data_IF_198174674749
#
_entry.id   IF_198174674749
#
_cell.length_a   1.000
_cell.length_b   1.000
_cell.length_c   1.000
_cell.angle_alpha   90.00
_cell.angle_beta   90.00
_cell.angle_gamma   90.00
#
_symmetry.space_group_name_H-M   'P 1'
#
loop_
_entity.id
_entity.type
_entity.pdbx_description
1 polymer ?
#
# COMPACT_ATOMS: atom_id res chain seq x y z
N UNK A 1 14.61 -8.95 4.98
CA UNK A 1 14.08 -8.26 5.98
C UNK A 1 15.09 -6.95 5.48
N UNK A 2 13.75 -5.97 6.17
CA UNK A 2 14.62 -4.40 6.48
C UNK A 2 15.80 -4.18 7.05
N UNK A 3 17.04 -4.08 6.77
CA UNK A 3 17.84 -3.47 7.69
C UNK A 3 17.50 -2.02 8.61
N UNK A 4 17.09 -2.24 9.67
CA UNK A 4 16.72 -1.29 10.55
C UNK A 4 17.19 -0.48 11.28
N UNK A 5 18.35 -0.37 11.30
CA UNK A 5 19.45 0.57 11.10
C UNK A 5 19.90 1.36 10.42
N UNK A 6 19.73 1.21 9.01
CA UNK A 6 19.94 1.98 8.31
C UNK A 6 18.51 2.51 8.00
N UNK A 7 17.17 2.64 8.27
CA UNK A 7 16.20 2.73 7.56
C UNK A 7 16.11 3.61 9.04
N UNK A 8 16.26 3.76 10.28
CA UNK A 8 16.07 4.66 11.42
C UNK A 8 17.31 6.25 11.17
N UNK A 9 18.60 5.42 10.43
CA UNK A 9 19.68 6.70 10.40
C UNK A 9 18.86 7.44 9.01
N UNK A 10 18.18 6.29 8.42
CA UNK A 10 18.14 7.62 6.87
C UNK A 10 16.82 8.41 7.05
N UNK A 11 16.34 8.08 8.12
CA UNK A 11 15.07 8.88 8.07
C UNK A 11 15.35 10.25 9.62
N UNK A 12 16.08 9.89 10.44
CA UNK A 12 17.12 10.72 11.64
C UNK A 12 17.25 11.83 10.71
N UNK A 13 17.90 11.55 9.25
CA UNK A 13 18.80 12.60 8.67
C UNK A 13 18.16 13.55 7.64
N UNK A 14 16.79 12.78 7.59
CA UNK A 14 15.70 13.88 6.74
C UNK A 14 16.28 15.64 7.53
N UNK A 15 15.46 15.95 6.36
CA UNK A 15 15.38 17.64 6.14
C UNK A 15 14.39 17.82 7.23
N UNK A 16 14.53 19.19 7.62
CA UNK A 16 13.49 19.82 8.69
C UNK A 16 12.74 21.21 7.80
N UNK A 17 11.59 21.59 7.95
CA UNK A 17 10.74 22.91 7.06
C UNK A 17 11.21 24.06 8.26
N UNK A 18 11.85 24.81 7.47
CA UNK A 18 12.14 26.42 8.53
C UNK A 18 10.19 26.89 8.73
N UNK A 19 10.18 27.97 9.62
CA UNK A 19 8.90 28.27 10.02
C UNK A 19 7.83 28.77 9.09
N UNK A 20 8.65 29.54 8.07
CA UNK A 20 8.05 30.15 6.35
C UNK A 20 7.70 29.32 5.72
N UNK A 21 8.08 27.76 5.13
CA UNK A 21 7.59 26.97 4.36
C UNK A 21 6.27 26.16 4.85
N UNK A 22 6.37 26.10 6.63
CA UNK A 22 5.24 25.40 7.15
C UNK A 22 4.33 26.33 7.39
N UNK A 23 4.58 27.83 7.43
CA UNK A 23 3.09 28.93 7.24
C UNK A 23 2.87 29.07 5.95
N UNK A 24 3.38 28.52 5.00
CA UNK A 24 2.92 28.57 3.42
C UNK A 24 1.95 27.37 3.12
N UNK A 25 1.98 26.86 4.27
CA UNK A 25 0.54 25.41 4.07
C UNK A 25 -0.42 25.53 5.17
N UNK A 26 -1.39 25.46 5.23
CA UNK A 26 -2.69 25.53 6.34
C UNK A 26 -2.69 24.11 6.61
N UNK A 27 -2.23 23.37 6.15
CA UNK A 27 -2.08 21.68 6.35
C UNK A 27 -1.18 21.38 6.89
N UNK A 28 -0.27 21.76 6.62
CA UNK A 28 1.24 21.92 7.45
C UNK A 28 1.21 22.67 8.91
N UNK A 29 0.87 23.66 9.03
CA UNK A 29 0.24 24.33 9.89
C UNK A 29 -0.49 23.80 11.27
N UNK A 30 -1.68 22.97 10.66
CA UNK A 30 -2.40 22.35 11.78
C UNK A 30 -1.57 21.07 12.45
N UNK A 31 -0.85 20.66 11.58
CA UNK A 31 0.07 19.53 11.71
C UNK A 31 0.48 19.87 13.17
N UNK A 32 1.47 21.13 12.69
CA UNK A 32 2.98 21.69 13.76
C UNK A 32 1.86 22.47 15.15
N UNK A 33 0.98 23.08 14.91
CA UNK A 33 0.20 23.57 15.93
C UNK A 33 -0.53 22.22 16.91
N UNK A 34 -0.94 21.07 16.13
CA UNK A 34 -1.52 19.69 16.88
C UNK A 34 -0.23 18.93 17.17
N UNK A 35 1.30 18.93 17.05
CA UNK A 35 2.26 18.66 17.57
C UNK A 35 2.59 17.22 17.63
N UNK A 36 1.00 16.50 16.63
CA UNK A 36 1.64 15.38 16.31
C UNK A 36 0.92 15.56 14.76
N UNK A 37 1.46 14.16 13.84
CA UNK A 37 0.41 14.08 12.43
C UNK A 37 -0.43 12.93 12.72
N UNK A 38 -1.61 12.97 12.61
CA UNK A 38 -2.15 11.56 12.19
C UNK A 38 -2.31 10.88 10.79
N UNK A 39 -1.38 9.09 11.12
CA UNK A 39 -1.20 8.77 9.64
C UNK A 39 -2.19 7.49 9.81
N UNK A 40 -2.67 7.37 8.40
CA UNK A 40 -3.44 5.83 8.38
C UNK A 40 -2.44 5.40 7.46
N UNK A 41 -2.20 4.24 7.59
CA UNK A 41 -1.31 2.90 6.43
C UNK A 41 -1.33 1.73 7.27
N UNK A 42 -0.56 0.83 6.64
CA UNK A 42 -0.74 -0.36 7.04
C UNK A 42 0.37 -0.65 8.00
N UNK A 43 0.32 -1.95 8.64
CA UNK A 43 1.30 -2.52 9.55
C UNK A 43 1.81 -4.05 9.41
N UNK A 44 1.29 -4.51 8.11
CA UNK A 44 1.54 -6.24 7.59
C UNK A 44 2.31 -5.89 6.10
N UNK A 45 2.80 -4.78 5.80
CA UNK A 45 3.16 -4.52 4.57
C UNK A 45 4.54 -4.47 4.18
N UNK A 46 5.13 -5.72 4.48
CA UNK A 46 6.84 -6.22 4.28
C UNK A 46 7.74 -5.51 4.02
N UNK A 47 7.68 -5.10 2.38
CA UNK A 47 8.31 -3.96 2.33
C UNK A 47 7.98 -2.37 1.98
N UNK A 48 6.64 -2.19 2.59
CA UNK A 48 5.85 -0.69 2.96
C UNK A 48 5.57 -0.52 3.93
N UNK A 49 4.93 -1.47 4.71
CA UNK A 49 4.57 -0.41 6.05
C UNK A 49 4.67 -1.46 6.89
N UNK A 50 5.77 -2.34 7.49
CA UNK A 50 5.54 -3.20 8.81
C UNK A 50 6.01 -3.50 9.96
N UNK A 51 5.35 -3.32 10.64
CA UNK A 51 5.56 -3.41 12.07
C UNK A 51 6.47 -4.38 12.66
N UNK A 52 7.59 -3.43 13.62
CA UNK A 52 8.51 -4.70 14.20
C UNK A 52 7.87 -4.70 15.98
N UNK A 53 7.20 -5.94 16.12
CA UNK A 53 6.63 -6.46 17.20
C UNK A 53 7.53 -6.37 18.79
N UNK A 54 9.21 -6.17 18.39
CA UNK A 54 10.26 -5.91 18.82
C UNK A 54 10.36 -4.88 19.70
N UNK A 55 10.20 -3.83 18.94
CA UNK A 55 10.55 -2.50 19.21
C UNK A 55 9.18 -1.64 18.77
N UNK A 56 8.33 -2.08 18.44
CA UNK A 56 7.20 -1.71 18.15
C UNK A 56 6.66 -0.31 16.75
N UNK A 57 8.23 -0.19 16.01
CA UNK A 57 8.20 0.84 15.11
C UNK A 57 7.97 0.22 13.92
N UNK A 58 7.22 1.32 12.79
CA UNK A 58 6.92 1.10 11.70
C UNK A 58 8.04 1.15 10.49
N UNK A 59 8.03 0.47 9.48
CA UNK A 59 9.31 0.28 9.24
C UNK A 59 8.48 -0.18 7.44
N UNK A 60 9.66 0.28 6.02
CA UNK A 60 9.00 -0.07 4.97
C UNK A 60 9.49 1.49 3.83
N UNK A 61 8.53 1.65 3.06
CA UNK A 61 8.83 2.63 1.76
C UNK A 61 7.52 3.54 2.21
N UNK A 62 6.75 3.00 2.47
CA UNK A 62 5.34 3.84 3.10
C UNK A 62 5.65 4.52 4.41
N UNK A 63 5.88 3.58 5.14
CA UNK A 63 6.20 4.11 6.64
C UNK A 63 7.71 5.16 6.50
N UNK A 64 8.25 4.73 5.68
CA UNK A 64 9.92 6.17 5.74
C UNK A 64 9.40 7.07 4.73
N UNK A 65 8.68 7.27 4.33
CA UNK A 65 7.64 8.39 3.47
C UNK A 65 7.24 9.63 4.38
N UNK A 66 6.17 8.77 4.91
CA UNK A 66 5.63 9.56 6.31
C UNK A 66 6.37 9.32 7.55
N UNK A 67 7.05 9.04 7.65
CA UNK A 67 8.53 9.41 8.63
C UNK A 67 9.03 10.85 8.27
N UNK A 68 9.90 10.51 7.43
CA UNK A 68 10.04 11.75 6.70
C UNK A 68 9.26 12.61 6.53
N UNK A 69 8.46 13.12 6.22
CA UNK A 69 7.29 13.88 6.50
C UNK A 69 7.08 14.69 7.32
N UNK A 70 6.71 13.89 8.65
CA UNK A 70 6.44 14.10 10.00
C UNK A 70 7.91 14.70 10.40
N UNK A 71 9.00 14.61 10.05
CA UNK A 71 10.20 15.15 10.66
C UNK A 71 10.20 16.25 10.15
N UNK A 72 9.57 16.20 8.53
CA UNK A 72 10.17 17.58 7.90
C UNK A 72 9.37 18.91 8.61
N UNK A 73 7.49 18.16 9.20
CA UNK A 73 6.93 19.61 9.55
C UNK A 73 7.13 19.78 10.85
N UNK A 74 7.15 18.53 11.63
CA UNK A 74 7.75 18.57 13.37
C UNK A 74 9.20 18.23 13.86
N UNK A 75 9.93 18.08 13.11
CA UNK A 75 11.34 17.71 13.69
C UNK A 75 12.35 16.74 14.24
N UNK A 76 10.57 15.64 14.05
CA UNK A 76 11.20 14.22 14.97
C UNK A 76 9.87 13.15 13.99
N UNK A 77 10.76 12.08 12.87
CA UNK A 77 9.78 11.21 12.63
C UNK A 77 8.65 10.71 13.21
N UNK A 78 9.11 10.28 14.78
CA UNK A 78 8.01 9.51 15.64
C UNK A 78 7.64 10.33 16.06
N UNK A 79 7.25 11.00 15.69
CA UNK A 79 6.22 12.60 16.12
C UNK A 79 4.52 12.41 15.60
N UNK A 80 4.06 10.70 15.33
CA UNK A 80 2.87 10.58 14.44
C UNK A 80 1.70 9.69 15.43
N UNK A 81 0.47 9.74 15.41
CA UNK A 81 -0.49 9.02 15.64
C UNK A 81 -0.77 8.17 14.72
N UNK A 82 -0.87 6.89 14.42
CA UNK A 82 -1.30 5.39 13.65
C UNK A 82 -2.61 5.01 13.47
N UNK A 83 -3.26 5.19 12.70
CA UNK A 83 -4.33 4.46 12.46
C UNK A 83 -4.02 3.35 11.38
N UNK A 84 -4.51 2.25 11.92
CA UNK A 84 -4.66 0.82 10.86
C UNK A 84 -5.94 1.28 9.63
N UNK A 85 -5.58 1.03 8.52
CA UNK A 85 -6.40 1.07 7.36
C UNK A 85 -6.50 -0.14 6.14
N UNK A 86 -7.04 -0.17 5.43
CA UNK A 86 -7.56 -1.06 4.20
C UNK A 86 -7.94 -0.31 3.42
N UNK A 87 -7.70 -1.22 2.09
CA UNK A 87 -7.75 -0.47 0.94
C UNK A 87 -10.09 -0.28 0.90
N UNK A 88 -10.50 -0.77 1.53
CA UNK A 88 -11.89 0.00 1.69
C UNK A 88 -12.61 0.97 2.52
N UNK A 89 -11.53 1.05 3.73
CA UNK A 89 -11.39 2.28 4.51
C UNK A 89 -10.65 3.34 4.30
N UNK A 90 -9.58 3.46 3.59
CA UNK A 90 -8.73 4.75 3.48
C UNK A 90 -9.27 6.20 2.99
N UNK A 91 -10.85 5.89 2.17
CA UNK A 91 -11.28 7.63 1.91
C UNK A 91 -11.82 7.53 3.12
N UNK A 92 -12.50 6.39 3.59
CA UNK A 92 -13.78 7.60 4.91
C UNK A 92 -12.96 7.88 5.89
N UNK A 93 -11.60 7.17 6.82
CA UNK A 93 -11.04 7.95 7.40
C UNK A 93 -10.21 9.38 7.10
N UNK A 94 -10.17 9.82 5.70
CA UNK A 94 -9.90 11.02 5.16
C UNK A 94 -11.15 12.04 5.28
N UNK A 95 -12.30 11.49 4.44
CA UNK A 95 -13.55 12.22 4.70
C UNK A 95 -13.76 12.35 6.21
N UNK A 96 -13.64 11.34 6.94
CA UNK A 96 -14.01 12.10 8.35
C UNK A 96 -13.10 12.56 9.33
N UNK A 97 -12.33 13.24 8.62
CA UNK A 97 -11.13 13.64 9.52
C UNK A 97 -10.40 12.79 10.68
N UNK A 98 -10.61 11.79 10.40
CA UNK A 98 -9.49 10.77 11.62
C UNK A 98 -8.16 10.74 11.26
N UNK A 99 -7.69 11.20 10.04
CA UNK A 99 -6.39 11.03 9.85
C UNK A 99 -5.46 12.08 9.03
N UNK A 100 -4.58 12.85 9.07
CA UNK A 100 -4.03 13.68 8.22
C UNK A 100 -3.43 13.47 6.92
N UNK A 101 -3.50 12.20 6.96
CA UNK A 101 -2.43 11.94 5.86
C UNK A 101 -2.87 9.84 5.68
N UNK A 102 -2.85 9.58 4.28
CA UNK A 102 -2.77 8.19 4.16
C UNK A 102 -1.94 7.78 2.96
N UNK A 103 -0.80 6.62 3.88
CA UNK A 103 -0.26 5.89 3.14
C UNK A 103 0.04 4.48 3.00
N UNK A 104 -0.48 4.08 1.98
CA UNK A 104 -1.16 2.51 2.40
C UNK A 104 -0.83 1.73 0.58
N UNK A 105 0.16 2.08 -0.37
CA UNK A 105 0.02 1.65 -1.64
C UNK A 105 -0.90 2.39 -2.14
N UNK A 106 -1.29 3.70 -2.24
CA UNK A 106 -2.54 4.36 -2.49
C UNK A 106 -2.56 4.47 -3.78
N UNK A 107 -2.66 3.80 -4.81
CA UNK A 107 -2.68 4.05 -6.47
C UNK A 107 -3.96 5.50 -6.77
N UNK A 108 -3.38 6.52 -7.06
CA UNK A 108 -4.37 7.58 -7.56
C UNK A 108 -5.00 7.55 -8.62
N UNK A 109 -6.69 7.17 -8.33
CA UNK A 109 -7.36 7.24 -9.90
C UNK A 109 -8.02 8.31 -9.90
N UNK A 110 -8.86 8.63 -10.87
CA UNK A 110 -10.10 9.67 -10.91
C UNK A 110 -11.07 10.32 -9.67
N UNK A 111 -11.31 8.29 -9.80
CA UNK A 111 -12.78 7.88 -8.79
C UNK A 111 -12.44 8.49 -7.45
N UNK A 112 -10.87 8.25 -6.61
CA UNK A 112 -10.62 8.36 -5.21
C UNK A 112 -9.91 10.06 -5.34
N UNK A 113 -10.11 10.80 -6.33
CA UNK A 113 -9.40 12.14 -6.64
C UNK A 113 -10.49 12.78 -6.65
N UNK A 114 -11.98 12.89 -7.10
CA UNK A 114 -13.60 13.10 -6.87
C UNK A 114 -13.78 13.13 -5.17
N UNK A 115 -12.96 12.49 -4.35
CA UNK A 115 -13.51 12.81 -2.69
C UNK A 115 -12.10 13.02 -1.82
N UNK A 116 -11.57 12.70 -2.68
CA UNK A 116 -10.19 13.07 -1.45
C UNK A 116 -9.11 13.89 -2.30
N UNK A 117 -8.06 14.50 -1.88
CA UNK A 117 -6.55 15.16 -2.57
C UNK A 117 -5.55 14.07 -2.34
N UNK A 118 -4.61 13.82 -3.32
CA UNK A 118 -3.38 13.26 -3.22
C UNK A 118 -2.35 14.21 -3.74
N UNK A 119 -0.98 14.47 -2.91
CA UNK A 119 0.22 14.45 -3.37
C UNK A 119 1.27 13.42 -3.59
N UNK A 120 1.89 13.52 -4.51
CA UNK A 120 2.83 12.81 -5.29
C UNK A 120 2.46 12.76 -7.04
N UNK A 121 3.15 11.69 -7.57
CA UNK A 121 3.03 10.15 -6.57
C UNK A 121 4.68 10.39 -6.34
N UNK A 122 4.80 9.39 -5.90
CA UNK A 122 5.91 8.60 -4.65
C UNK A 122 5.82 7.68 -5.29
N UNK A 123 5.91 6.35 -6.23
CA UNK A 123 6.17 5.56 -6.33
C UNK A 123 5.12 5.04 -7.12
N UNK A 124 5.53 4.11 -8.22
CA UNK A 124 4.80 3.49 -9.22
C UNK A 124 5.08 1.85 -9.46
N UNK A 125 3.76 1.53 -9.58
CA UNK A 125 3.23 -0.16 -10.03
C UNK A 125 2.78 -0.48 -11.06
N UNK A 126 2.18 -1.80 -10.96
CA UNK A 126 1.38 -2.12 -11.97
C UNK A 126 0.81 -3.35 -11.47
N UNK A 127 -0.48 -3.62 -12.37
CA UNK A 127 -1.07 -4.82 -11.55
C UNK A 127 0.08 -6.20 -11.69
N UNK A 128 -0.33 -7.35 -10.85
CA UNK A 128 0.55 -9.01 -11.16
C UNK A 128 -0.43 -9.89 -11.17
N UNK A 129 -0.13 -10.71 -11.09
CA UNK A 129 -0.49 -11.97 -11.49
C UNK A 129 0.25 -13.24 -10.09
N UNK A 130 -0.14 -13.53 -9.08
CA UNK A 130 0.61 -14.74 -8.43
C UNK A 130 -0.58 -16.08 -7.94
N UNK A 131 0.38 -17.26 -8.47
CA UNK A 131 -0.66 -18.69 -8.56
C UNK A 131 0.27 -19.34 -7.30
N UNK A 132 0.02 -20.67 -7.30
CA UNK A 132 0.93 -21.62 -6.55
C UNK A 132 1.79 -22.14 -7.42
N UNK A 133 3.08 -22.45 -6.63
CA UNK A 133 4.66 -22.52 -7.55
C UNK A 133 4.23 -23.81 -8.38
N UNK A 134 2.98 -24.94 -8.06
CA UNK A 134 2.69 -26.18 -8.80
C UNK A 134 1.57 -25.82 -9.73
N UNK A 135 1.02 -24.59 -9.91
CA UNK A 135 -0.08 -24.07 -11.09
C UNK A 135 1.07 -23.91 -12.17
N UNK A 136 0.59 -24.85 -13.30
CA UNK A 136 0.84 -25.24 -14.99
C UNK A 136 0.57 -24.57 -15.50
N UNK A 137 -1.02 -23.85 -15.25
CA UNK A 137 -1.89 -23.79 -16.35
C UNK A 137 -2.10 -22.38 -16.76
N UNK A 138 -1.84 -21.21 -15.88
CA UNK A 138 -1.91 -20.23 -15.62
C UNK A 138 -0.64 -19.55 -15.75
N UNK A 139 -0.46 -19.12 -16.64
CA UNK A 139 1.15 -18.28 -17.42
C UNK A 139 0.80 -16.56 -17.04
N UNK A 140 -0.01 -16.11 -17.49
CA UNK A 140 -0.18 -14.68 -17.18
C UNK A 140 -1.82 -14.83 -17.12
N UNK A 141 -1.89 -13.21 -17.43
CA UNK A 141 -3.29 -12.54 -16.93
C UNK A 141 -4.20 -13.51 -17.99
N UNK A 142 -3.75 -13.79 -19.15
CA UNK A 142 -4.69 -13.98 -20.07
C UNK A 142 -5.27 -15.58 -20.23
N UNK A 143 -4.54 -16.19 -18.52
CA UNK A 143 -5.41 -17.70 -18.25
C UNK A 143 -5.92 -17.76 -17.31
N UNK A 144 -6.58 -16.46 -16.74
CA UNK A 144 -7.53 -16.48 -15.82
C UNK A 144 -9.09 -16.50 -16.39
N UNK A 145 -9.55 -16.72 -17.27
CA UNK A 145 -10.92 -17.02 -18.38
C UNK A 145 -11.24 -18.42 -17.43
N UNK A 146 -12.63 -17.85 -16.24
CA UNK A 146 -13.31 -19.21 -15.81
C UNK A 146 -12.56 -19.95 -14.19
N UNK A 147 -11.09 -19.02 -14.46
CA UNK A 147 -10.54 -19.24 -12.69
C UNK A 147 -11.02 -18.51 -11.76
N UNK A 148 -11.08 -18.91 -10.65
CA UNK A 148 -11.33 -18.45 -9.51
C UNK A 148 -10.02 -16.82 -9.02
N UNK A 149 -10.44 -15.59 -8.86
CA UNK A 149 -9.30 -15.10 -8.69
C UNK A 149 -9.52 -14.42 -7.32
N UNK A 150 -8.62 -14.40 -6.60
CA UNK A 150 -8.75 -13.41 -5.35
C UNK A 150 -8.48 -11.87 -5.76
N UNK A 151 -8.84 -10.91 -5.29
CA UNK A 151 -8.42 -9.38 -5.24
C UNK A 151 -8.81 -8.95 -4.01
N UNK A 152 -8.41 -7.80 -3.72
CA UNK A 152 -9.07 -6.80 -2.40
C UNK A 152 -9.95 -5.73 -2.74
N UNK A 153 -11.32 -6.07 -2.26
CA UNK A 153 -12.00 -5.38 -1.71
C UNK A 153 -11.63 -3.59 -2.10
N UNK A 154 -12.34 -2.85 -2.64
CA UNK A 154 -11.78 -0.97 -2.86
C UNK A 154 -10.49 -1.24 -3.39
N UNK A 155 -9.99 -1.78 -3.43
CA UNK A 155 -8.51 -1.91 -4.59
C UNK A 155 -8.74 -1.52 -6.24
N UNK A 156 -7.49 -1.39 -6.75
CA UNK A 156 -7.60 -1.00 -8.17
C UNK A 156 -8.02 -2.38 -8.62
N UNK A 157 -8.04 -3.59 -8.50
CA UNK A 157 -7.89 -4.92 -8.31
C UNK A 157 -9.13 -5.42 -9.30
N UNK A 158 -10.24 -5.36 -9.04
CA UNK A 158 -12.17 -5.45 -9.60
C UNK A 158 -11.88 -4.72 -10.75
N UNK A 159 -11.15 -3.61 -11.17
CA UNK A 159 -11.51 -2.90 -12.12
C UNK A 159 -10.91 -2.87 -13.35
N UNK A 160 -9.64 -3.31 -12.84
CA UNK A 160 -8.23 -4.25 -13.71
C UNK A 160 -8.52 -5.66 -13.74
N UNK A 161 -9.10 -6.18 -13.45
CA UNK A 161 -9.80 -7.63 -14.05
C UNK A 161 -11.01 -7.81 -14.50
N UNK A 162 -11.99 -6.65 -14.45
CA UNK A 162 -13.01 -6.49 -15.54
C UNK A 162 -12.33 -5.77 -16.90
N UNK A 163 -11.51 -5.46 -17.00
CA UNK A 163 -10.45 -4.54 -18.09
C UNK A 163 -9.83 -6.03 -18.56
N UNK A 164 -9.23 -6.39 -18.29
CA UNK A 164 -8.27 -7.46 -19.03
C UNK A 164 -8.32 -9.11 -18.52
N UNK A 165 -9.23 -9.54 -17.79
CA UNK A 165 -9.73 -10.76 -17.35
C UNK A 165 -11.27 -10.57 -17.45
N UNK A 166 -11.74 -10.50 -17.94
CA UNK A 166 -13.49 -10.30 -17.80
C UNK A 166 -13.60 -11.50 -17.50
N UNK A 167 -13.48 -12.79 -18.17
CA UNK A 167 -13.99 -14.40 -17.72
C UNK A 167 -13.66 -14.61 -16.85
N UNK A 168 -12.43 -14.17 -15.59
CA UNK A 168 -12.46 -14.51 -14.85
C UNK A 168 -13.40 -14.21 -13.44
N UNK A 169 -13.59 -15.25 -12.70
CA UNK A 169 -14.53 -15.32 -11.23
C UNK A 169 -14.08 -14.96 -10.00
N UNK A 170 -14.08 -13.51 -10.02
CA UNK A 170 -13.32 -12.37 -9.08
C UNK A 170 -13.82 -13.13 -7.38
N UNK A 171 -13.52 -13.00 -6.69
CA UNK A 171 -13.57 -12.89 -5.44
C UNK A 171 -12.84 -12.24 -4.55
N UNK A 172 -13.89 -11.37 -4.04
CA UNK A 172 -13.23 -10.17 -3.11
C UNK A 172 -12.81 -10.45 -1.46
N UNK A 173 -11.48 -10.04 -1.67
CA UNK A 173 -11.20 -10.11 0.52
C UNK A 173 -11.11 -8.62 1.18
N UNK A 174 -11.37 -8.55 2.58
CA UNK A 174 -11.02 -7.40 2.75
C UNK A 174 -9.11 -7.38 3.11
N UNK A 175 -8.65 -8.36 3.26
CA UNK A 175 -7.18 -8.05 3.50
C UNK A 175 -6.44 -8.53 2.34
N UNK A 176 -4.86 -7.87 2.43
CA UNK A 176 -3.93 -9.25 1.43
C UNK A 176 -3.60 -10.01 1.85
N UNK A 177 -3.88 -10.54 3.02
CA UNK A 177 -3.44 -12.03 3.94
C UNK A 177 -4.90 -12.88 3.79
N UNK A 178 -5.79 -12.33 3.90
CA UNK A 178 -6.82 -13.49 3.47
C UNK A 178 -7.00 -13.90 1.93
N UNK A 179 -6.76 -12.74 1.26
CA UNK A 179 -6.34 -13.36 -0.54
C UNK A 179 -5.37 -14.29 -0.08
N UNK A 180 -4.00 -13.97 0.21
CA UNK A 180 -2.95 -15.01 -0.16
C UNK A 180 -3.23 -16.39 1.14
N UNK A 181 -4.10 -16.36 1.69
CA UNK A 181 -4.59 -17.62 2.03
C UNK A 181 -5.51 -18.54 1.41
N UNK A 182 -6.19 -17.34 1.10
CA UNK A 182 -7.18 -18.27 -0.11
C UNK A 182 -6.68 -18.98 -0.75
N UNK A 183 -5.54 -18.30 -1.68
CA UNK A 183 -4.34 -18.91 -2.79
C UNK A 183 -3.64 -20.00 -2.15
N UNK A 184 -3.37 -20.06 -0.74
CA UNK A 184 -2.50 -21.07 -0.01
C UNK A 184 -2.99 -22.28 -0.02
N UNK A 185 -4.60 -22.03 0.28
CA UNK A 185 -5.47 -23.09 0.79
C UNK A 185 -5.90 -23.67 -0.42
N UNK A 186 -5.71 -23.25 -1.51
CA UNK A 186 -6.45 -23.91 -2.68
C UNK A 186 -8.22 -23.30 -2.91
N UNK A 187 -8.45 -22.42 -2.36
CA UNK A 187 -10.04 -21.67 -2.15
C UNK A 187 -10.26 -20.50 -3.72
N UNK A 188 -8.96 -20.25 -4.04
CA UNK A 188 -8.76 -19.58 -5.41
C UNK A 188 -7.75 -19.84 -6.28
N UNK A 189 -7.54 -20.31 -7.51
CA UNK A 189 -6.14 -20.00 -8.33
C UNK A 189 -4.87 -19.30 -8.94
N UNK A 190 -5.52 -17.68 -8.39
CA UNK A 190 -5.04 -16.75 -8.48
C UNK A 190 -4.95 -15.76 -8.12
N UNK A 191 -4.00 -14.97 -7.23
CA UNK A 191 -4.20 -13.54 -6.56
C UNK A 191 -3.68 -12.05 -8.09
N UNK A 192 -5.07 -11.11 -7.94
CA UNK A 192 -4.49 -10.12 -8.85
C UNK A 192 -4.29 -8.90 -7.71
N UNK A 193 -3.26 -8.29 -7.70
CA UNK A 193 -2.89 -7.37 -7.32
C UNK A 193 -2.21 -6.25 -7.60
N UNK A 194 -1.31 -5.49 -6.99
CA UNK A 194 -0.24 -4.67 -7.28
C UNK A 194 1.17 -5.60 -7.14
N UNK A 195 1.53 -5.57 -8.22
CA UNK A 195 3.07 -6.61 -8.79
C UNK A 195 3.72 -6.13 -7.37
N UNK A 196 4.16 -5.24 -6.76
CA UNK A 196 5.43 -4.58 -5.39
C UNK A 196 4.60 -5.47 -4.46
N UNK A 197 3.53 -5.51 -3.97
CA UNK A 197 2.30 -6.33 -3.23
C UNK A 197 2.70 -7.91 -3.43
N UNK A 198 2.89 -8.27 -4.65
CA UNK A 198 3.12 -9.66 -4.75
C UNK A 198 4.48 -9.97 -4.68
N UNK A 199 5.54 -9.24 -5.12
CA UNK A 199 6.98 -9.78 -4.54
C UNK A 199 7.19 -9.55 -3.61
N UNK A 200 6.48 -8.40 -2.47
CA UNK A 200 6.30 -8.17 -1.40
C UNK A 200 6.08 -9.87 -0.55
N UNK A 201 4.84 -10.00 -0.60
CA UNK A 201 4.50 -11.65 -0.26
C UNK A 201 6.13 -12.84 -0.74
N UNK A 202 6.62 -12.65 -2.09
CA UNK A 202 7.50 -13.78 -2.28
C UNK A 202 8.74 -13.40 -1.57
N UNK A 203 9.07 -12.11 -0.71
CA UNK A 203 10.38 -11.81 -0.29
C UNK A 203 10.01 -12.65 1.53
N UNK A 204 9.13 -12.56 1.63
CA UNK A 204 9.31 -12.91 2.67
C UNK A 204 8.90 -15.63 2.76
N UNK A 205 9.57 -15.25 1.81
CA UNK A 205 10.41 -16.97 1.92
C UNK A 205 8.77 -17.85 1.10
N UNK A 206 7.62 -17.36 0.82
CA UNK A 206 6.64 -18.10 0.35
C UNK A 206 7.14 -18.86 -0.87
N UNK A 207 7.94 -20.24 -0.52
CA UNK A 207 8.59 -21.24 -1.36
C UNK A 207 6.99 -21.98 -2.85
N UNK A 208 5.79 -21.77 -1.68
CA UNK A 208 4.33 -22.24 -2.25
C UNK A 208 3.92 -21.14 -3.36
N UNK A 209 4.68 -20.16 -3.73
CA UNK A 209 4.10 -19.29 -4.71
C UNK A 209 4.91 -18.78 -5.67
N UNK A 210 4.30 -18.61 -6.80
CA UNK A 210 5.15 -17.86 -8.37
C UNK A 210 4.06 -16.64 -8.93
N UNK A 211 5.29 -15.82 -9.60
CA UNK A 211 4.27 -14.53 -10.52
C UNK A 211 3.71 -15.25 -11.93
N UNK A 212 2.85 -15.03 -12.29
CA UNK A 212 2.88 -15.47 -13.90
C UNK A 212 2.49 -14.41 -14.59
N UNK A 213 3.66 -14.84 -15.44
CA UNK A 213 3.77 -13.57 -16.37
C UNK A 213 4.58 -11.97 -15.62
N UNK A 214 4.80 -11.80 -16.61
CA UNK A 214 5.16 -9.82 -16.73
C UNK A 214 3.79 -9.08 -15.04
N UNK A 215 4.37 -8.07 -15.03
CA UNK A 215 3.47 -7.51 -14.59
C UNK A 215 2.34 -6.65 -15.76
N UNK A 216 1.22 -6.23 -16.00
CA UNK A 216 0.32 -5.96 -16.71
C UNK A 216 -0.37 -4.75 -16.35
N UNK A 217 -0.87 -3.78 -17.55
CA UNK A 217 -2.13 -2.78 -17.11
C UNK A 217 -1.30 -1.75 -16.89
N UNK A 218 -2.04 -0.62 -17.07
CA UNK A 218 -1.40 1.09 -17.16
C UNK A 218 0.04 0.94 -15.49
N UNK A 219 0.94 1.75 -15.92
CA UNK A 219 1.36 1.97 -15.06
C UNK A 219 0.76 2.60 -13.59
N UNK A 220 0.68 2.14 -12.29
CA UNK A 220 -0.22 2.26 -11.33
C UNK A 220 0.89 3.55 -10.36
N UNK A 221 0.53 4.39 -10.28
CA UNK A 221 0.99 5.66 -9.19
C UNK A 221 0.37 5.64 -8.06
N UNK A 222 1.26 5.61 -6.83
CA UNK A 222 0.93 5.99 -5.23
C UNK A 222 1.24 7.29 -4.77
N UNK A 223 0.53 7.56 -4.25
CA UNK A 223 0.11 8.94 -3.80
C UNK A 223 0.09 9.00 -2.09
N UNK A 224 -0.07 9.75 -1.94
CA UNK A 224 -0.28 10.31 0.14
C UNK A 224 -1.77 10.79 -0.39
N UNK A 225 -2.66 10.40 0.22
CA UNK A 225 -4.09 10.30 0.21
C UNK A 225 -4.28 11.86 1.39
N UNK A 226 -5.13 12.92 0.89
CA UNK A 226 -4.90 13.79 2.17
C UNK A 226 -6.43 14.19 2.13
#
# INVERSE_FOLDING_TARGET
PINTAAFDALVAQGPVADAATIASSTWASKVKQAGTLRLGGTQTSNLFSLLNEKDGKLRGFDAGVAQLLTRYILGDGSKFQFTQVNSSTREQVLINDQVDMVLATYSITPARAEKISFAGPYYTSQAGVLVKSNNSTIQSYNDLAGKKVATQAGSTGPAILAQFAPKAVVQEFQTHQEALDALRQGRVDAYVTDHTLLLNALSLGSTDARLAGAPFGAQDPYGIGL
#
